data_IF_705861870528
#
_entry.id   IF_705861870528
#
_cell.length_a   1.000
_cell.length_b   1.000
_cell.length_c   1.000
_cell.angle_alpha   90.00
_cell.angle_beta   90.00
_cell.angle_gamma   90.00
#
_symmetry.space_group_name_H-M   'P 1'
#
loop_
_entity.id
_entity.type
_entity.pdbx_description
1 polymer ?
#
# COMPACT_ATOMS: atom_id res chain seq x y z
N UNK A 1 -13.64 -15.14 -47.72
CA UNK A 1 -14.36 -14.46 -46.89
C UNK A 1 -13.83 -15.15 -45.47
N UNK A 2 -12.59 -15.09 -45.20
CA UNK A 2 -12.26 -15.46 -43.42
C UNK A 2 -11.18 -14.58 -42.70
N UNK A 3 -11.45 -13.58 -42.66
CA UNK A 3 -10.61 -12.70 -42.13
C UNK A 3 -11.26 -11.98 -40.47
N UNK A 4 -12.38 -11.92 -40.45
CA UNK A 4 -12.42 -11.39 -39.31
C UNK A 4 -12.90 -12.01 -37.93
N UNK A 5 -12.08 -12.96 -37.44
CA UNK A 5 -12.27 -13.55 -36.14
C UNK A 5 -10.44 -13.22 -35.16
N UNK A 6 -9.88 -13.03 -36.13
CA UNK A 6 -8.62 -12.51 -34.57
C UNK A 6 -9.07 -11.25 -34.03
N UNK A 7 -9.95 -9.90 -34.94
CA UNK A 7 -9.95 -8.73 -34.34
C UNK A 7 -10.82 -8.55 -32.37
N UNK A 8 -11.45 -9.79 -32.42
CA UNK A 8 -12.42 -9.59 -30.63
C UNK A 8 -11.42 -10.14 -29.59
N UNK A 9 -10.06 -10.63 -29.67
CA UNK A 9 -9.43 -11.16 -28.77
C UNK A 9 -8.57 -10.22 -27.85
N UNK A 10 -8.54 -8.88 -28.75
CA UNK A 10 -7.86 -8.03 -28.70
C UNK A 10 -8.42 -6.84 -27.28
N UNK A 11 -9.71 -7.11 -27.89
CA UNK A 11 -10.86 -6.17 -26.25
C UNK A 11 -10.95 -6.29 -25.32
N UNK A 12 -10.69 -7.50 -24.58
CA UNK A 12 -10.61 -7.98 -23.25
C UNK A 12 -9.46 -7.41 -22.14
N UNK A 13 -8.33 -7.07 -23.16
CA UNK A 13 -7.35 -6.65 -22.00
C UNK A 13 -7.34 -5.37 -21.35
N UNK A 14 -8.34 -4.15 -21.68
CA UNK A 14 -8.56 -3.39 -21.29
C UNK A 14 -9.43 -2.61 -19.59
N UNK A 15 -9.59 -3.80 -19.08
CA UNK A 15 -9.62 -3.45 -18.00
C UNK A 15 -8.96 -4.04 -16.92
N UNK A 16 -7.74 -3.65 -17.25
CA UNK A 16 -7.18 -3.29 -15.78
C UNK A 16 -7.08 -2.49 -15.08
N UNK A 17 -7.86 -2.11 -13.43
CA UNK A 17 -8.11 -0.64 -13.33
C UNK A 17 -6.70 -0.42 -12.29
N UNK A 18 -5.87 0.01 -13.80
CA UNK A 18 -4.21 0.59 -12.99
C UNK A 18 -4.70 1.73 -12.52
N UNK A 19 -5.33 1.51 -10.87
CA UNK A 19 -4.68 2.97 -10.03
C UNK A 19 -3.57 2.53 -10.18
N UNK A 20 -2.32 2.93 -10.83
CA UNK A 20 -0.49 3.31 -11.02
C UNK A 20 -0.55 3.26 -9.29
N UNK A 21 0.40 2.57 -8.51
CA UNK A 21 0.45 2.45 -6.93
C UNK A 21 0.81 3.78 -6.79
N UNK A 22 0.12 4.28 -5.96
CA UNK A 22 -0.14 5.88 -5.22
C UNK A 22 1.00 6.12 -4.53
N UNK A 23 1.91 6.95 -4.69
CA UNK A 23 2.92 6.99 -4.11
C UNK A 23 2.40 7.44 -2.54
N UNK A 24 3.04 7.13 -1.28
CA UNK A 24 2.69 7.47 0.03
C UNK A 24 2.81 8.84 0.48
N UNK A 25 2.60 9.70 1.51
CA UNK A 25 3.02 10.74 1.89
C UNK A 25 3.99 10.14 3.63
N UNK A 26 4.55 10.84 4.02
CA UNK A 26 5.31 11.03 5.09
C UNK A 26 4.65 10.45 6.32
N UNK A 27 4.91 9.65 7.30
CA UNK A 27 3.68 9.49 8.63
C UNK A 27 3.82 10.59 9.70
N UNK A 28 2.59 11.08 9.61
CA UNK A 28 2.98 12.81 10.46
C UNK A 28 2.73 11.97 12.07
N UNK A 29 3.41 12.24 13.33
CA UNK A 29 3.30 11.80 14.48
C UNK A 29 2.94 10.39 15.19
N UNK A 30 4.13 9.76 14.00
CA UNK A 30 3.69 8.45 14.26
C UNK A 30 4.97 8.06 15.37
N UNK A 31 5.16 6.65 15.42
CA UNK A 31 6.45 6.31 16.04
C UNK A 31 7.70 6.49 14.87
N UNK A 32 8.52 6.64 16.06
CA UNK A 32 10.16 6.70 15.19
C UNK A 32 10.23 4.93 13.83
N UNK A 33 9.68 4.14 14.38
CA UNK A 33 9.76 2.87 13.74
C UNK A 33 8.92 3.07 12.13
N UNK A 34 7.86 4.04 12.59
CA UNK A 34 6.58 4.16 10.93
C UNK A 34 8.03 4.64 10.01
N UNK A 35 8.36 6.22 10.85
CA UNK A 35 9.34 7.23 10.09
C UNK A 35 10.40 6.68 9.13
N UNK A 36 11.37 5.74 10.17
CA UNK A 36 12.23 5.27 9.73
C UNK A 36 11.73 4.16 8.53
N UNK A 37 11.13 2.99 8.24
CA UNK A 37 10.45 2.23 7.73
C UNK A 37 10.21 3.12 6.47
N UNK A 38 9.60 4.09 6.21
CA UNK A 38 9.28 5.02 5.26
C UNK A 38 10.31 5.70 4.62
N UNK A 39 11.53 6.36 5.39
CA UNK A 39 12.42 6.86 4.85
C UNK A 39 13.60 5.77 3.50
N UNK A 40 14.03 4.55 4.26
CA UNK A 40 14.28 3.46 4.14
C UNK A 40 13.61 2.96 2.79
N UNK A 41 12.25 2.98 2.57
CA UNK A 41 11.64 2.52 1.45
C UNK A 41 12.09 2.81 0.50
N UNK A 42 12.02 2.41 -0.86
CA UNK A 42 12.81 2.93 -2.06
C UNK A 42 12.10 4.05 -2.54
N UNK A 43 13.16 4.25 -3.75
CA UNK A 43 13.17 6.27 -4.01
C UNK A 43 11.90 6.57 -4.14
N UNK A 44 11.17 5.81 -5.08
CA UNK A 44 9.30 5.73 -5.01
C UNK A 44 8.57 5.24 -3.69
N UNK A 45 7.76 5.64 -2.93
CA UNK A 45 7.21 5.30 -1.29
C UNK A 45 6.07 4.49 -2.07
N UNK A 46 6.06 3.61 -2.29
CA UNK A 46 5.06 2.49 -2.78
C UNK A 46 4.03 2.09 -1.92
N UNK A 47 2.60 1.51 -1.88
CA UNK A 47 2.75 0.77 -0.65
C UNK A 47 3.61 -0.86 -0.50
N UNK A 48 4.28 -1.12 -1.69
CA UNK A 48 4.77 -2.41 -1.70
C UNK A 48 6.40 -2.20 -0.99
N UNK A 49 6.80 -1.06 -1.35
CA UNK A 49 7.85 -0.60 -0.72
C UNK A 49 8.17 -0.63 0.41
N UNK A 50 6.98 0.30 0.91
CA UNK A 50 6.72 0.76 1.94
C UNK A 50 6.33 -0.63 2.99
N UNK A 51 5.62 -1.65 2.50
CA UNK A 51 5.36 -2.88 3.18
C UNK A 51 6.68 -3.52 3.88
N UNK A 52 7.42 -3.83 2.64
CA UNK A 52 8.83 -4.30 2.29
C UNK A 52 9.37 -3.68 3.89
N UNK A 53 10.16 -2.49 3.72
CA UNK A 53 11.04 -1.83 5.22
C UNK A 53 9.87 -1.88 6.40
N UNK A 54 8.48 -1.93 6.58
CA UNK A 54 8.22 -1.97 7.54
C UNK A 54 8.12 -3.63 8.11
N UNK A 55 7.80 -4.50 7.13
CA UNK A 55 7.87 -5.99 7.74
C UNK A 55 9.13 -6.45 7.96
N UNK A 56 10.42 -5.67 7.81
CA UNK A 56 11.35 -6.13 8.68
C UNK A 56 11.29 -5.36 10.60
N UNK A 57 10.69 -4.12 10.03
CA UNK A 57 10.66 -3.71 11.34
C UNK A 57 9.86 -4.46 12.49
N UNK A 58 9.22 -4.41 11.49
CA UNK A 58 7.22 -5.97 12.43
C UNK A 58 8.44 -6.80 13.06
N UNK A 59 9.31 -7.31 12.15
CA UNK A 59 9.77 -8.81 12.68
C UNK A 59 11.13 -8.61 13.85
N UNK A 60 11.34 -7.26 13.77
CA UNK A 60 12.47 -6.64 14.41
C UNK A 60 11.83 -6.54 15.77
N UNK A 61 11.03 -5.97 16.33
CA UNK A 61 9.52 -5.74 16.93
C UNK A 61 9.13 -7.06 17.69
N UNK A 62 9.54 -8.41 16.98
CA UNK A 62 8.67 -9.62 17.60
C UNK A 62 7.05 -9.53 17.12
N UNK A 63 6.61 -8.91 16.27
CA UNK A 63 6.02 -9.44 14.99
C UNK A 63 5.70 -10.26 14.31
N UNK A 64 4.82 -10.96 14.00
CA UNK A 64 5.13 -12.27 13.14
C UNK A 64 4.44 -11.50 11.99
N UNK A 65 3.33 -10.85 11.91
CA UNK A 65 2.59 -10.39 10.20
C UNK A 65 2.30 -9.07 10.38
N UNK A 66 2.69 -8.51 9.28
CA UNK A 66 1.89 -7.33 8.75
C UNK A 66 1.01 -7.43 7.70
N UNK A 67 0.11 -6.54 7.83
CA UNK A 67 -1.25 -6.43 7.19
C UNK A 67 -1.40 -5.00 6.66
N UNK A 68 -1.72 -4.69 5.41
CA UNK A 68 -2.27 -3.33 5.22
C UNK A 68 -3.35 -2.96 4.84
N UNK A 69 -4.32 -2.06 5.21
CA UNK A 69 -5.58 -1.71 4.57
C UNK A 69 -5.44 -0.30 3.83
N UNK A 70 -6.22 -0.24 3.25
CA UNK A 70 -6.51 1.17 2.07
C UNK A 70 -7.20 1.63 2.67
N UNK A 71 -7.30 3.04 3.24
CA UNK A 71 -8.65 3.63 3.48
C UNK A 71 -9.08 4.50 2.60
N UNK A 72 -10.41 4.50 2.27
CA UNK A 72 -10.92 5.72 1.17
C UNK A 72 -11.99 6.99 1.95
N UNK A 73 -11.96 7.52 1.26
CA UNK A 73 -13.01 9.06 1.58
C UNK A 73 -13.95 8.18 2.05
N UNK A 74 -14.85 8.57 2.75
CA UNK A 74 -16.38 8.69 3.19
C UNK A 74 -17.27 8.46 2.11
N UNK A 75 -17.18 9.74 1.46
CA UNK A 75 -17.75 10.67 0.09
C UNK A 75 -16.95 10.11 -1.45
N UNK A 76 -16.49 9.31 -1.51
CA UNK A 76 -15.67 8.91 -2.71
C UNK A 76 -14.54 7.59 -2.60
N UNK A 77 -14.72 7.37 -3.78
CA UNK A 77 -13.46 5.87 -3.92
C UNK A 77 -12.32 6.07 -3.89
N UNK A 78 -11.66 7.25 -3.44
CA UNK A 78 -10.84 7.95 -3.78
C UNK A 78 -9.65 7.45 -2.34
N UNK A 79 -8.86 6.52 -2.26
CA UNK A 79 -7.86 6.09 -0.84
C UNK A 79 -7.23 7.17 -0.64
N UNK A 80 -7.70 7.15 0.49
CA UNK A 80 -7.15 8.73 1.64
C UNK A 80 -5.86 8.75 2.40
N UNK A 81 -5.66 6.94 2.24
CA UNK A 81 -4.10 6.68 3.20
C UNK A 81 -4.01 5.54 2.86
N UNK A 82 -3.49 4.58 3.94
CA UNK A 82 -3.29 2.93 4.12
C UNK A 82 -2.55 2.59 5.38
N UNK A 83 -3.23 1.81 6.07
CA UNK A 83 -2.98 1.88 7.42
C UNK A 83 -2.04 0.57 7.61
N UNK A 84 -1.03 0.34 7.60
CA UNK A 84 -0.26 -0.57 8.16
C UNK A 84 -0.40 -1.31 9.94
N UNK A 85 -0.57 -2.79 9.96
CA UNK A 85 -0.65 -3.54 11.47
C UNK A 85 0.44 -4.37 11.15
N UNK A 86 1.04 -4.17 12.60
CA UNK A 86 1.62 -5.47 12.80
C UNK A 86 1.26 -5.89 14.11
N UNK A 87 1.48 -7.15 14.28
CA UNK A 87 0.58 -8.05 15.18
C UNK A 87 1.48 -9.20 15.38
N UNK A 88 1.75 -9.47 16.86
CA UNK A 88 2.12 -11.23 16.79
C UNK A 88 1.75 -12.35 16.85
N UNK A 89 2.20 -13.34 17.57
CA UNK A 89 0.96 -14.51 17.87
C UNK A 89 -0.57 -14.42 17.76
N UNK A 90 -0.80 -13.28 19.00
CA UNK A 90 -2.24 -13.24 18.72
C UNK A 90 -2.71 -11.70 17.94
N UNK A 91 -3.79 -12.19 16.84
CA UNK A 91 -4.03 -11.09 15.96
C UNK A 91 -4.02 -9.91 16.70
N UNK A 92 -4.83 -9.82 18.07
CA UNK A 92 -5.48 -8.33 19.20
C UNK A 92 -4.23 -7.97 19.49
N UNK A 93 -3.04 -8.71 19.45
CA UNK A 93 -1.73 -7.33 19.79
C UNK A 93 -0.91 -7.05 19.09
N UNK A 94 -1.03 -5.57 18.72
CA UNK A 94 -0.79 -4.57 17.59
C UNK A 94 0.46 -4.02 18.45
N UNK A 95 1.59 -5.16 17.55
CA UNK A 95 3.12 -4.33 18.07
C UNK A 95 3.67 -2.88 17.46
N UNK A 96 2.84 -2.87 16.36
CA UNK A 96 3.43 -1.58 15.50
C UNK A 96 1.87 -1.46 14.90
N UNK A 97 1.72 -0.04 14.39
CA UNK A 97 0.42 0.64 13.62
C UNK A 97 1.42 1.51 13.05
N UNK A 98 1.22 1.69 11.71
CA UNK A 98 2.09 3.11 11.08
C UNK A 98 0.86 3.27 9.75
N UNK A 99 0.31 4.85 9.83
CA UNK A 99 -0.97 5.14 8.76
C UNK A 99 -0.10 6.13 7.89
N UNK A 100 -0.50 5.89 6.98
CA UNK A 100 0.56 6.96 5.79
C UNK A 100 -0.47 7.36 4.42
N UNK A 101 -0.79 8.83 4.98
CA UNK A 101 -1.17 9.40 3.71
C UNK A 101 -0.84 8.93 2.25
N UNK A 102 -2.22 8.86 0.99
CA UNK A 102 -2.00 8.34 0.07
C UNK A 102 -1.71 10.40 -0.55
N UNK A 103 -0.53 10.41 -1.34
CA UNK A 103 -0.34 11.82 -1.93
C UNK A 103 -0.95 11.51 -3.07
N UNK A 104 -2.04 12.56 -3.28
CA UNK A 104 -2.27 12.80 -4.65
C UNK A 104 -1.80 14.38 -5.21
N UNK A 105 -0.77 14.74 -4.43
CA UNK A 105 -0.11 16.18 -5.16
C UNK A 105 0.04 14.89 -6.96
N UNK A 106 -0.23 15.75 -7.97
CA UNK A 106 0.33 15.29 -9.40
C UNK A 106 -0.64 14.55 -9.82
N UNK A 107 -1.73 14.73 -10.11
CA UNK A 107 -2.37 14.54 -11.93
C UNK A 107 -3.00 16.26 -12.45
#
# INVERSE_FOLDING_TARGET
>A
MKFFQGLLLLSILSYQNIYAETALSEPSGQSPQCAQAYESAGEIKTINNVFSSLSSACHDAGGMKLTHQILLSEDSSKPTGVLFTCTGSDPNFVVLSCLFPANFEDL
#
